data_IF_247943813922
#
_entry.id   IF_247943813922
#
_cell.length_a   1.000
_cell.length_b   1.000
_cell.length_c   1.000
_cell.angle_alpha   90.00
_cell.angle_beta   90.00
_cell.angle_gamma   90.00
#
_symmetry.space_group_name_H-M   'P 1'
#
loop_
_entity.id
_entity.type
_entity.pdbx_description
1 polymer ?
#
# COMPACT_ATOMS: atom_id res chain seq x y z
N UNK A 1 5.39 3.00 -0.32
CA UNK A 1 5.09 2.15 1.11
C UNK A 1 3.36 2.76 1.44
N UNK A 2 2.80 2.06 2.17
CA UNK A 2 0.90 2.36 2.82
C UNK A 2 -0.06 2.69 1.84
N UNK A 3 0.41 1.92 0.62
CA UNK A 3 -0.59 1.73 -0.05
C UNK A 3 -2.26 1.17 0.26
N UNK A 4 -2.31 0.05 0.88
CA UNK A 4 -3.68 -0.53 1.55
C UNK A 4 -4.06 0.53 2.65
N UNK A 5 -3.23 0.91 3.40
CA UNK A 5 -3.51 2.09 4.23
C UNK A 5 -4.20 2.98 4.11
N UNK A 6 -3.59 3.71 3.25
CA UNK A 6 -4.78 4.88 2.49
C UNK A 6 -5.73 4.34 1.70
N UNK A 7 -5.70 3.43 1.43
CA UNK A 7 -7.00 2.98 0.74
C UNK A 7 -8.21 3.00 2.03
N UNK A 8 -7.91 1.88 3.26
CA UNK A 8 -8.49 1.81 4.67
C UNK A 8 -9.09 3.47 5.31
N UNK A 9 -8.06 3.99 4.72
CA UNK A 9 -7.99 5.47 5.39
C UNK A 9 -9.25 6.17 4.92
N UNK A 10 -9.26 5.77 3.27
CA UNK A 10 -10.35 6.37 2.36
C UNK A 10 -11.54 5.63 2.46
N UNK A 11 -11.80 4.18 2.95
CA UNK A 11 -12.82 3.35 2.80
C UNK A 11 -13.10 2.93 1.53
N UNK A 12 -11.89 2.43 0.76
CA UNK A 12 -11.86 2.33 -0.24
C UNK A 12 -11.58 0.86 -0.50
N UNK A 13 -11.92 0.01 -1.00
CA UNK A 13 -11.34 -1.52 -1.03
C UNK A 13 -10.65 -1.36 -2.16
N UNK A 14 -9.75 -2.45 -1.99
CA UNK A 14 -8.48 -2.59 -3.10
C UNK A 14 -8.96 -3.03 -4.00
N UNK A 15 -9.34 -4.09 -3.93
CA UNK A 15 -10.00 -4.64 -5.04
C UNK A 15 -11.14 -4.21 -5.91
N UNK A 16 -11.17 -2.49 -6.08
CA UNK A 16 -11.98 -2.13 -6.70
C UNK A 16 -11.70 -1.13 -7.83
N UNK A 17 -12.79 -0.42 -8.49
CA UNK A 17 -12.17 0.38 -9.50
C UNK A 17 -11.67 1.90 -9.08
N UNK A 18 -12.22 2.62 -7.92
CA UNK A 18 -11.86 3.61 -7.49
C UNK A 18 -10.20 3.24 -6.91
N UNK A 19 -10.51 2.25 -6.29
CA UNK A 19 -8.45 2.14 -6.32
C UNK A 19 -7.83 2.04 -7.29
N UNK A 20 -7.96 1.46 -8.29
CA UNK A 20 -7.01 1.84 -9.78
C UNK A 20 -7.06 3.14 -9.73
N UNK A 21 -7.88 3.97 -9.48
CA UNK A 21 -8.34 5.54 -10.19
C UNK A 21 -7.54 6.00 -9.48
N UNK A 22 -7.39 5.83 -7.74
CA UNK A 22 -6.51 6.52 -6.98
C UNK A 22 -4.72 6.10 -7.24
N UNK A 23 -4.70 4.94 -7.35
CA UNK A 23 -3.60 4.61 -7.90
C UNK A 23 -2.54 5.03 -9.28
N UNK A 24 -3.74 5.46 -9.80
CA UNK A 24 -3.21 6.22 -10.82
C UNK A 24 -2.99 7.76 -10.48
N UNK A 25 -3.58 8.09 -9.87
CA UNK A 25 -3.41 9.63 -9.50
C UNK A 25 -2.38 10.04 -8.98
N UNK A 26 -2.34 8.89 -8.09
CA UNK A 26 -0.97 9.54 -6.96
C UNK A 26 0.41 8.55 -7.63
N UNK A 27 0.50 8.07 -8.53
CA UNK A 27 1.68 7.65 -9.50
C UNK A 27 1.90 8.42 -10.39
N UNK A 28 0.64 9.55 -11.16
CA UNK A 28 1.20 10.22 -12.23
C UNK A 28 1.62 11.75 -11.43
N UNK A 29 0.76 12.17 -10.13
CA UNK A 29 1.58 13.11 -9.52
C UNK A 29 3.02 12.70 -8.86
N UNK A 30 3.34 11.20 -8.44
CA UNK A 30 4.66 11.08 -8.46
C UNK A 30 5.54 11.22 -9.41
N UNK A 31 5.16 10.90 -10.82
CA UNK A 31 5.82 10.74 -11.56
C UNK A 31 6.77 11.87 -12.09
N UNK A 32 5.48 13.08 -12.44
CA UNK A 32 5.67 14.54 -12.57
C UNK A 32 6.66 15.02 -11.78
N UNK A 33 5.84 14.55 -10.33
CA UNK A 33 7.39 16.10 -9.83
C UNK A 33 8.49 15.42 -9.54
N UNK A 34 8.35 14.10 -9.74
CA UNK A 34 10.39 13.09 -10.07
C UNK A 34 10.40 13.80 -11.08
N UNK A 35 10.08 14.09 -11.81
CA UNK A 35 10.81 14.47 -13.12
C UNK A 35 10.43 15.77 -13.45
N UNK A 36 10.31 16.80 -12.36
CA UNK A 36 10.22 18.44 -12.18
C UNK A 36 11.46 17.90 -11.45
N UNK A 37 11.40 17.63 -10.29
CA UNK A 37 12.47 17.63 -9.44
C UNK A 37 13.94 17.77 -10.41
N UNK A 38 14.00 16.69 -10.85
CA UNK A 38 15.14 16.17 -11.65
C UNK A 38 15.59 17.09 -13.29
N UNK A 39 14.55 17.56 -13.34
CA UNK A 39 14.75 19.04 -14.65
C UNK A 39 15.50 20.44 -13.46
N UNK A 40 15.02 20.43 -12.76
CA UNK A 40 15.65 21.51 -12.01
C UNK A 40 17.07 20.88 -11.44
N UNK A 41 16.88 19.85 -11.29
CA UNK A 41 19.01 19.60 -10.97
C UNK A 41 19.16 19.60 -12.19
N UNK A 42 18.89 19.14 -13.49
CA UNK A 42 19.56 19.19 -14.72
C UNK A 42 20.19 20.46 -15.17
N UNK A 43 19.47 22.19 -14.60
CA UNK A 43 20.04 23.29 -14.81
C UNK A 43 21.08 23.21 -13.96
N UNK A 44 21.22 22.63 -12.92
CA UNK A 44 22.50 23.03 -11.83
C UNK A 44 23.34 21.97 -12.39
N UNK A 45 23.28 20.83 -12.59
CA UNK A 45 24.50 19.95 -12.73
C UNK A 45 25.01 19.38 -13.96
N UNK A 46 23.76 19.76 -15.10
CA UNK A 46 23.52 19.20 -16.54
C UNK A 46 22.74 17.93 -16.38
N UNK A 47 22.50 17.22 -17.97
CA UNK A 47 22.31 15.78 -17.58
C UNK A 47 22.60 14.71 -17.34
N UNK A 48 22.05 13.62 -17.28
CA UNK A 48 22.49 12.60 -17.45
C UNK A 48 23.52 11.94 -18.33
N UNK A 49 24.43 11.30 -18.15
CA UNK A 49 25.88 10.80 -19.20
C UNK A 49 25.23 10.47 -20.66
N UNK A 50 24.47 9.74 -20.81
CA UNK A 50 24.36 8.89 -21.88
C UNK A 50 22.60 9.72 -22.27
N UNK A 51 22.08 10.81 -22.12
CA UNK A 51 21.15 11.63 -22.43
C UNK A 51 21.15 11.80 -23.65
N UNK A 52 21.83 11.64 -24.70
CA UNK A 52 22.05 11.78 -25.85
C UNK A 52 21.49 10.60 -26.86
N UNK A 53 20.25 10.39 -27.78
CA UNK A 53 19.72 9.02 -28.41
C UNK A 53 18.87 8.54 -26.92
N UNK A 54 18.51 9.38 -25.89
CA UNK A 54 17.73 8.76 -25.01
C UNK A 54 16.25 9.31 -25.42
N UNK A 55 14.93 8.66 -24.66
CA UNK A 55 14.41 9.10 -25.14
C UNK A 55 13.62 10.71 -24.53
N UNK A 56 14.08 11.10 -23.78
CA UNK A 56 14.59 12.45 -23.60
C UNK A 56 15.45 13.35 -24.37
N UNK A 57 16.12 13.23 -25.31
CA UNK A 57 16.29 13.75 -26.41
C UNK A 57 16.31 13.53 -27.66
N UNK A 58 14.58 14.07 -28.03
CA UNK A 58 13.79 14.12 -28.79
C UNK A 58 13.32 15.55 -29.09
N UNK A 59 12.02 15.76 -30.22
CA UNK A 59 12.42 17.21 -30.11
C UNK A 59 11.12 17.48 -29.32
N UNK A 60 9.96 17.01 -28.37
CA UNK A 60 9.82 17.11 -27.56
C UNK A 60 9.79 16.96 -26.20
N UNK A 61 11.06 16.43 -26.04
CA UNK A 61 11.90 16.25 -25.13
C UNK A 61 12.88 17.23 -24.40
N UNK A 62 12.90 16.95 -22.70
CA UNK A 62 13.35 18.33 -21.78
C UNK A 62 14.32 17.44 -21.09
N UNK A 63 15.28 18.37 -20.86
CA UNK A 63 16.72 17.96 -20.13
C UNK A 63 16.67 17.60 -18.54
N UNK A 64 16.67 16.25 -18.56
CA UNK A 64 16.75 15.96 -17.26
C UNK A 64 18.11 15.39 -16.26
N UNK A 65 18.40 15.73 -15.24
CA UNK A 65 19.97 14.51 -14.77
C UNK A 65 19.70 13.48 -14.15
N UNK A 66 18.53 12.58 -14.33
CA UNK A 66 18.39 11.30 -13.73
C UNK A 66 17.48 10.38 -15.24
N UNK A 67 18.48 9.42 -15.88
CA UNK A 67 17.55 8.52 -16.40
C UNK A 67 16.34 7.81 -16.16
N UNK A 68 16.06 7.58 -14.64
CA UNK A 68 14.66 6.96 -14.25
C UNK A 68 14.92 7.66 -12.80
N UNK A 69 13.73 8.01 -12.45
CA UNK A 69 13.40 8.56 -11.16
C UNK A 69 12.59 7.81 -10.27
N UNK A 70 11.76 6.77 -10.70
CA UNK A 70 10.55 6.05 -9.93
C UNK A 70 10.84 4.71 -9.99
N UNK A 71 10.73 3.95 -8.79
CA UNK A 71 10.82 2.34 -8.86
C UNK A 71 9.91 2.21 -7.52
N UNK A 72 9.13 0.88 -7.46
CA UNK A 72 8.61 0.44 -6.39
C UNK A 72 9.29 -0.69 -5.83
N UNK A 73 9.98 -0.19 -4.67
CA UNK A 73 10.92 -1.51 -4.12
C UNK A 73 10.03 -1.79 -2.81
N UNK A 74 10.34 -3.08 -3.03
CA UNK A 74 9.58 -4.25 -1.66
C UNK A 74 10.22 -2.92 0.09
N UNK A 75 9.60 -2.82 0.74
CA UNK A 75 9.50 -1.97 1.83
C UNK A 75 9.82 -2.93 2.88
N UNK A 76 9.83 -4.21 3.01
CA UNK A 76 9.48 -4.64 4.54
C UNK A 76 9.91 -4.09 5.69
N UNK A 77 11.11 -3.82 5.71
CA UNK A 77 11.71 -3.13 7.31
C UNK A 77 11.01 -1.85 7.30
N UNK A 78 11.24 -1.48 6.23
CA UNK A 78 11.30 0.20 6.51
C UNK A 78 9.67 0.40 6.72
N UNK A 79 8.88 -0.53 6.19
CA UNK A 79 7.30 -0.50 6.49
C UNK A 79 6.86 -0.56 8.01
N UNK A 80 7.38 -1.31 8.72
CA UNK A 80 7.36 -1.65 10.06
C UNK A 80 8.10 -0.25 10.51
N UNK A 81 9.11 -0.43 10.60
CA UNK A 81 9.24 1.22 11.38
C UNK A 81 8.00 2.40 11.02
N UNK A 82 7.89 2.64 9.82
CA UNK A 82 6.95 3.85 9.53
C UNK A 82 5.42 3.12 9.89
N UNK A 83 5.26 1.80 10.60
CA UNK A 83 4.03 1.78 10.97
C UNK A 83 3.39 1.07 9.70
N UNK A 84 3.30 1.04 8.57
CA UNK A 84 2.86 1.35 7.42
C UNK A 84 2.50 -0.41 7.13
N UNK A 85 1.37 -0.11 5.50
CA UNK A 85 1.65 -1.70 4.50
C UNK A 85 2.65 -1.16 4.05
N UNK A 86 3.10 -2.34 3.46
CA UNK A 86 4.76 -2.81 2.25
C UNK A 86 4.43 -2.39 1.13
N UNK A 87 5.20 -1.29 0.49
CA UNK A 87 5.19 -1.38 -0.94
C UNK A 87 3.65 -0.64 -1.65
N UNK A 88 3.08 -1.84 -2.61
CA UNK A 88 1.64 -0.99 -2.77
C UNK A 88 0.74 -2.44 -2.09
N UNK A 89 1.10 -3.70 -1.95
CA UNK A 89 0.70 -4.95 -1.26
C UNK A 89 -0.28 -4.78 -0.76
N UNK A 90 -1.54 -5.38 -1.08
CA UNK A 90 -2.91 -5.48 -0.09
C UNK A 90 -2.44 -6.15 1.14
N UNK A 91 -3.26 -5.98 2.50
CA UNK A 91 -2.99 -6.87 3.61
C UNK A 91 -2.92 -8.19 3.68
N UNK A 92 -1.93 -8.91 4.19
CA UNK A 92 -2.07 -9.94 3.81
C UNK A 92 -2.40 -10.90 5.16
N UNK A 93 -2.88 -10.26 6.07
CA UNK A 93 -3.19 -10.37 7.46
C UNK A 93 -3.93 -8.97 7.95
N UNK A 94 -5.16 -8.87 8.84
CA UNK A 94 -5.48 -8.15 9.39
C UNK A 94 -5.90 -7.77 10.89
N UNK A 95 -5.46 -9.38 11.52
CA UNK A 95 -5.09 -10.01 12.66
C UNK A 95 -4.25 -11.40 12.69
N UNK A 96 -2.88 -11.27 13.27
CA UNK A 96 -2.14 -12.51 12.98
C UNK A 96 -1.68 -12.84 14.52
N UNK A 97 -0.95 -13.88 14.94
CA UNK A 97 0.10 -14.69 15.99
C UNK A 97 1.22 -14.33 15.65
N UNK A 98 1.87 -14.04 16.65
CA UNK A 98 3.63 -13.82 16.55
C UNK A 98 3.63 -14.53 18.21
N UNK A 99 4.15 -15.21 17.68
CA UNK A 99 4.87 -16.17 18.75
C UNK A 99 5.97 -15.21 19.48
N UNK A 100 6.14 -15.34 20.82
CA UNK A 100 7.25 -14.40 21.18
C UNK A 100 7.92 -15.60 22.16
N UNK A 101 8.92 -15.10 23.16
CA UNK A 101 10.21 -15.95 23.90
C UNK A 101 8.84 -16.30 24.98
N UNK A 102 9.48 -17.78 25.36
CA UNK A 102 8.50 -18.11 26.49
C UNK A 102 7.05 -18.86 25.99
N UNK A 103 6.98 -19.27 24.70
CA UNK A 103 5.67 -19.95 23.93
C UNK A 103 4.50 -18.61 24.86
N UNK A 104 4.57 -17.40 24.82
CA UNK A 104 3.87 -16.44 24.36
C UNK A 104 2.88 -16.26 23.00
N UNK A 105 1.72 -15.79 23.09
CA UNK A 105 1.41 -15.82 22.06
C UNK A 105 0.60 -14.20 21.95
N UNK A 106 1.59 -13.36 20.98
CA UNK A 106 0.90 -11.98 20.89
C UNK A 106 0.29 -11.66 19.88
N UNK A 107 -1.17 -11.52 19.95
CA UNK A 107 -2.10 -10.90 19.08
C UNK A 107 -1.63 -9.31 18.65
N UNK A 108 -0.97 -9.55 17.40
CA UNK A 108 -1.04 -8.45 16.41
C UNK A 108 -2.10 -7.82 15.02
N UNK A 109 -3.19 -6.81 15.62
CA UNK A 109 -3.89 -6.57 14.64
C UNK A 109 -3.42 -5.45 14.19
N UNK A 110 -4.23 -5.10 12.69
CA UNK A 110 -3.64 -3.95 11.90
C UNK A 110 -4.65 -2.50 12.76
N UNK A 111 -3.41 -1.63 12.60
CA UNK A 111 -4.33 -0.49 13.33
C UNK A 111 -5.53 0.41 13.69
N UNK A 112 -6.03 0.01 11.98
CA UNK A 112 -7.14 1.09 11.87
C UNK A 112 -8.51 0.23 11.80
N UNK A 113 -8.19 -1.08 11.81
CA UNK A 113 -9.14 -1.80 12.54
C UNK A 113 -9.56 -2.20 13.81
N UNK A 114 -8.55 -2.01 14.24
CA UNK A 114 -8.21 -1.90 16.25
C UNK A 114 -9.24 -0.88 16.19
N UNK A 115 -8.37 0.53 15.73
CA UNK A 115 -9.74 1.80 16.05
C UNK A 115 -11.17 1.29 15.49
N UNK A 116 -11.17 1.08 14.15
CA UNK A 116 -12.86 0.98 13.74
C UNK A 116 -13.44 0.04 14.86
N UNK A 117 -12.72 -0.93 15.46
CA UNK A 117 -13.97 -2.26 16.06
C UNK A 117 -13.66 -1.81 17.49
N UNK A 118 -12.84 -0.88 17.91
CA UNK A 118 -12.84 -0.34 19.17
C UNK A 118 -14.15 0.65 19.24
N UNK A 119 -14.10 1.69 18.30
CA UNK A 119 -14.96 2.99 18.27
C UNK A 119 -16.14 2.43 17.78
N UNK A 120 -16.69 1.21 17.40
CA UNK A 120 -17.80 0.46 16.77
C UNK A 120 -18.39 -0.55 17.45
N UNK A 121 -17.72 -0.61 19.41
CA UNK A 121 -18.10 -1.66 20.11
C UNK A 121 -17.72 -3.51 19.64
N UNK A 122 -17.01 -3.68 18.47
CA UNK A 122 -17.25 -5.12 18.06
C UNK A 122 -15.97 -5.63 18.29
N UNK A 123 -14.92 -4.91 19.10
CA UNK A 123 -13.77 -5.34 19.08
C UNK A 123 -13.93 -6.16 20.31
N UNK A 124 -13.62 -7.22 20.82
CA UNK A 124 -12.59 -8.28 21.83
C UNK A 124 -11.78 -9.25 21.20
N UNK A 125 -10.94 -9.67 22.45
CA UNK A 125 -9.90 -10.54 22.03
C UNK A 125 -9.87 -11.57 21.29
N UNK A 126 -11.55 -12.66 21.66
CA UNK A 126 -12.13 -13.41 20.92
C UNK A 126 -11.89 -13.49 19.38
N UNK A 127 -12.82 -12.07 19.20
CA UNK A 127 -12.90 -11.53 17.97
C UNK A 127 -11.29 -11.67 16.96
N UNK A 128 -10.61 -10.86 17.86
CA UNK A 128 -9.50 -10.75 16.97
C UNK A 128 -8.32 -12.16 16.25
N UNK A 129 -8.70 -13.09 18.01
CA UNK A 129 -8.18 -14.33 17.62
C UNK A 129 -8.93 -15.27 16.74
N UNK A 130 -10.63 -15.08 16.10
CA UNK A 130 -11.19 -16.14 15.20
C UNK A 130 -10.45 -15.56 13.82
N UNK A 131 -10.54 -14.31 13.85
CA UNK A 131 -9.88 -13.26 12.45
C UNK A 131 -8.45 -13.79 12.03
N UNK A 132 -7.48 -13.94 13.53
CA UNK A 132 -6.33 -14.62 12.79
C UNK A 132 -6.18 -15.85 12.82
N UNK A 133 -7.17 -16.40 13.01
CA UNK A 133 -7.23 -17.84 12.50
C UNK A 133 -7.54 -18.17 10.99
N UNK A 134 -9.39 -17.49 10.67
CA UNK A 134 -9.63 -17.22 9.51
C UNK A 134 -8.83 -17.09 8.62
N UNK A 135 -7.80 -15.84 8.98
CA UNK A 135 -7.21 -14.90 7.90
C UNK A 135 -8.25 -14.02 6.86
N UNK A 136 -9.50 -14.55 6.80
CA UNK A 136 -10.84 -13.17 6.64
C UNK A 136 -11.83 -12.81 7.25
N UNK A 137 -12.33 -11.92 7.00
CA UNK A 137 -13.84 -11.40 7.83
C UNK A 137 -15.16 -12.14 7.19
N UNK A 138 -14.62 -12.69 6.39
CA UNK A 138 -16.35 -13.27 5.75
C UNK A 138 -17.21 -14.10 6.45
N UNK A 139 -16.67 -14.79 7.48
CA UNK A 139 -17.45 -15.79 8.28
C UNK A 139 -17.54 -14.79 9.88
N UNK A 140 -17.38 -13.38 10.30
CA UNK A 140 -17.11 -13.08 10.94
C UNK A 140 -18.47 -11.98 11.43
N UNK A 141 -19.66 -12.57 11.64
CA UNK A 141 -21.06 -11.87 12.08
C UNK A 141 -20.99 -10.57 12.69
N UNK A 142 -20.12 -10.16 13.79
CA UNK A 142 -19.75 -9.33 14.57
C UNK A 142 -19.39 -8.21 13.76
N UNK A 143 -18.57 -8.41 12.43
CA UNK A 143 -18.08 -7.49 11.57
C UNK A 143 -19.06 -6.71 10.97
N UNK A 144 -19.10 -5.53 10.95
CA UNK A 144 -20.50 -5.22 9.70
C UNK A 144 -19.79 -5.34 8.40
N UNK A 145 -20.64 -5.46 7.01
CA UNK A 145 -20.54 -5.95 5.73
C UNK A 145 -19.97 -4.86 5.32
N UNK A 146 -19.87 -3.67 5.78
CA UNK A 146 -19.02 -2.25 5.35
C UNK A 146 -17.35 -2.35 5.43
N UNK A 147 -17.42 -2.82 6.91
CA UNK A 147 -15.84 -3.28 7.02
C UNK A 147 -15.32 -4.17 6.57
N UNK A 148 -15.93 -5.33 6.50
CA UNK A 148 -15.54 -6.86 5.41
C UNK A 148 -15.06 -6.35 4.03
N UNK A 149 -15.96 -5.44 3.38
CA UNK A 149 -15.43 -4.73 1.80
C UNK A 149 -14.13 -4.25 1.79
N UNK A 150 -13.78 -3.15 2.86
CA UNK A 150 -12.89 -2.62 3.36
C UNK A 150 -11.47 -3.23 3.03
N UNK A 151 -11.40 -4.06 4.57
CA UNK A 151 -10.45 -5.15 5.30
C UNK A 151 -10.72 -6.66 4.40
N UNK A 152 -10.26 -6.30 3.05
CA UNK A 152 -9.72 -7.63 2.04
C UNK A 152 -8.91 -7.94 2.30
N UNK A 153 -8.60 -8.94 2.73
CA UNK A 153 -7.14 -9.78 2.10
C UNK A 153 -6.24 -9.98 0.91
N UNK A 154 -5.28 -9.94 1.02
CA UNK A 154 -4.26 -10.56 -0.17
C UNK A 154 -4.83 -11.90 -0.74
N UNK A 155 -5.60 -13.23 0.26
CA UNK A 155 -5.73 -14.13 -0.23
C UNK A 155 -7.63 -14.40 -0.44
N UNK A 156 -7.78 -12.99 -0.47
CA UNK A 156 -9.34 -12.85 -0.77
C UNK A 156 -9.30 -11.86 -2.03
N UNK A 157 -8.20 -11.19 -2.62
CA UNK A 157 -7.99 -10.35 -3.75
C UNK A 157 -8.07 -11.28 -5.28
N UNK A 158 -8.71 -11.39 -5.58
CA UNK A 158 -8.02 -12.16 -7.23
C UNK A 158 -6.86 -11.40 -8.01
N UNK A 159 -5.95 -12.23 -8.59
CA UNK A 159 -4.50 -11.80 -8.76
C UNK A 159 -4.94 -10.50 -10.10
N UNK A 160 -5.58 -10.68 -10.42
CA UNK A 160 -6.25 -9.90 -11.85
C UNK A 160 -6.22 -8.49 -11.09
N UNK A 161 -7.03 -8.26 -10.33
CA UNK A 161 -7.08 -6.70 -9.51
C UNK A 161 -5.46 -6.59 -9.06
N UNK A 162 -4.76 -6.74 -8.76
CA UNK A 162 -3.53 -6.59 -8.68
C UNK A 162 -2.57 -6.30 -9.83
N UNK A 163 -2.86 -6.62 -11.03
CA UNK A 163 -1.99 -6.80 -12.06
C UNK A 163 -2.32 -5.94 -13.17
N UNK A 164 -3.91 -5.55 -12.87
CA UNK A 164 -4.55 -4.45 -14.09
C UNK A 164 -4.17 -3.13 -14.19
N UNK A 165 -4.13 -2.44 -15.37
CA UNK A 165 -2.78 -1.40 -16.09
C UNK A 165 -4.13 -1.15 -16.49
#
# INVERSE_FOLDING_TARGET
MGYADLLIILGIPYNSEEALELAQRVMSFIQDESKNASRELAKERGVFPNFKGSIYDSPDGYEIRNATTTTIAPTGTLSIIADCSSGVEPLFAISFIKNVMDNDRLLEVNKYFKKIATDEGFYSKEVMEKIAESGNLKDIDKVPSGYKRIFVTAHEISPKWHVRT
#
